data_IF_091565087585
#
_entry.id   IF_091565087585
#
_cell.length_a   1.000
_cell.length_b   1.000
_cell.length_c   1.000
_cell.angle_alpha   90.00
_cell.angle_beta   90.00
_cell.angle_gamma   90.00
#
_symmetry.space_group_name_H-M   'P 1'
#
loop_
_entity.id
_entity.type
_entity.pdbx_description
1 polymer ?
#
# COMPACT_ATOMS: atom_id res chain seq x y z
N UNK A 1 40.35 51.74 42.37
CA UNK A 1 40.20 50.07 42.45
C UNK A 1 39.19 49.47 41.51
N UNK A 2 40.32 48.17 41.31
CA UNK A 2 39.75 47.43 39.41
C UNK A 2 38.35 46.47 40.08
N UNK A 3 37.43 46.91 39.10
CA UNK A 3 36.35 45.19 38.41
C UNK A 3 37.15 44.67 38.43
N UNK A 4 37.06 43.32 38.97
CA UNK A 4 37.55 42.11 38.38
C UNK A 4 36.03 41.53 37.97
N UNK A 5 35.83 40.94 37.19
CA UNK A 5 34.86 39.81 36.52
C UNK A 5 35.10 38.61 36.37
N UNK A 6 35.13 37.31 36.99
CA UNK A 6 34.92 36.46 37.03
C UNK A 6 33.82 35.67 36.37
N UNK A 7 34.09 35.57 34.92
CA UNK A 7 33.29 34.75 33.68
C UNK A 7 33.83 33.44 33.90
N UNK A 8 34.25 32.69 35.23
CA UNK A 8 34.67 31.29 34.85
C UNK A 8 33.20 30.84 34.07
N UNK A 9 33.75 29.88 33.11
CA UNK A 9 32.80 29.81 32.08
C UNK A 9 33.09 28.05 32.32
N UNK A 10 32.58 27.57 33.43
CA UNK A 10 32.87 26.16 34.16
C UNK A 10 32.31 24.73 32.98
N UNK A 11 33.46 24.72 31.85
CA UNK A 11 33.21 23.58 30.80
C UNK A 11 32.69 22.42 31.46
N UNK A 12 31.67 21.69 31.50
CA UNK A 12 31.46 20.78 31.91
C UNK A 12 31.10 19.34 30.31
N UNK A 13 32.15 18.82 30.70
CA UNK A 13 32.92 17.96 29.74
C UNK A 13 31.66 16.49 29.03
N UNK A 14 30.82 16.30 30.42
CA UNK A 14 29.63 15.66 30.15
C UNK A 14 28.77 16.79 28.95
N UNK A 15 28.57 17.51 28.98
CA UNK A 15 27.86 18.65 27.93
C UNK A 15 28.50 18.82 26.72
N UNK A 16 29.97 19.44 26.79
CA UNK A 16 30.58 19.23 25.36
C UNK A 16 31.13 18.51 24.84
N UNK A 17 31.48 17.24 25.43
CA UNK A 17 31.12 16.00 24.57
C UNK A 17 30.32 15.20 23.51
N UNK A 18 28.73 15.33 24.15
CA UNK A 18 27.57 14.62 23.30
C UNK A 18 27.52 16.17 22.34
N UNK A 19 27.82 16.93 22.79
CA UNK A 19 27.27 18.49 21.45
C UNK A 19 28.66 18.60 20.47
N UNK A 20 29.56 18.30 20.83
CA UNK A 20 30.67 18.45 19.79
C UNK A 20 30.68 16.71 19.10
N UNK A 21 30.20 15.61 19.58
CA UNK A 21 29.58 14.46 18.53
C UNK A 21 28.41 14.66 18.04
N UNK A 22 27.51 15.43 18.32
CA UNK A 22 26.17 16.17 17.57
C UNK A 22 26.90 17.22 16.26
N UNK A 23 27.91 17.69 16.51
CA UNK A 23 28.14 18.48 15.47
C UNK A 23 28.88 17.91 14.54
N UNK A 24 30.16 16.86 15.11
CA UNK A 24 30.71 15.97 14.32
C UNK A 24 29.49 15.27 13.23
N UNK A 25 28.23 14.84 13.71
CA UNK A 25 27.63 13.91 12.82
C UNK A 25 26.37 15.33 12.09
N UNK A 26 26.19 16.06 12.30
CA UNK A 26 25.88 16.97 11.49
C UNK A 26 26.69 17.49 10.03
N UNK A 27 28.04 17.61 10.71
CA UNK A 27 28.73 17.89 9.47
C UNK A 27 28.80 16.58 8.57
N UNK A 28 29.11 15.30 9.15
CA UNK A 28 28.78 14.43 8.31
C UNK A 28 27.61 14.34 7.54
N UNK A 29 26.60 14.54 7.37
CA UNK A 29 25.19 14.66 7.31
C UNK A 29 25.40 15.65 6.14
N UNK A 30 25.70 17.38 6.09
CA UNK A 30 25.94 17.75 5.59
C UNK A 30 27.22 17.47 4.62
N UNK A 31 28.35 16.91 4.82
CA UNK A 31 28.64 16.47 3.79
C UNK A 31 28.31 15.21 2.78
N UNK A 32 27.80 14.18 3.22
CA UNK A 32 26.98 13.21 2.86
C UNK A 32 25.53 13.87 1.64
N UNK A 33 24.82 14.09 2.17
CA UNK A 33 23.39 15.19 1.25
C UNK A 33 23.92 16.52 0.81
N UNK A 34 25.02 17.34 1.00
CA UNK A 34 25.39 18.25 0.36
C UNK A 34 26.24 18.41 -1.08
N UNK A 35 26.75 17.16 -1.55
CA UNK A 35 26.99 16.27 -2.95
C UNK A 35 26.23 17.60 -3.64
N UNK A 36 26.55 18.17 -4.64
CA UNK A 36 25.50 19.04 -5.77
C UNK A 36 26.15 18.24 -6.74
N UNK A 37 24.68 17.47 -7.17
CA UNK A 37 23.90 16.89 -8.14
C UNK A 37 24.39 17.48 -9.24
N UNK A 38 25.35 16.87 -9.71
CA UNK A 38 26.12 17.58 -11.40
C UNK A 38 24.96 17.43 -12.40
N UNK A 39 25.11 18.66 -13.00
CA UNK A 39 23.94 19.10 -14.05
C UNK A 39 24.09 18.32 -15.32
N UNK A 40 23.27 16.86 -15.34
CA UNK A 40 22.94 16.69 -17.05
C UNK A 40 22.04 16.77 -17.69
N UNK A 41 23.00 17.60 -18.54
CA UNK A 41 22.31 19.00 -19.56
C UNK A 41 23.13 19.46 -20.68
N UNK A 42 24.64 19.78 -21.07
CA UNK A 42 25.05 20.15 -21.34
C UNK A 42 24.98 19.74 -23.34
N UNK A 43 24.32 20.16 -23.75
CA UNK A 43 23.87 19.95 -25.27
C UNK A 43 25.11 20.57 -26.06
N UNK A 44 25.30 19.28 -27.24
CA UNK A 44 26.52 19.55 -27.97
C UNK A 44 25.57 20.36 -29.37
N UNK A 45 25.85 21.59 -29.99
CA UNK A 45 25.06 22.18 -30.94
C UNK A 45 25.18 21.35 -31.60
N UNK A 46 24.40 21.08 -32.85
CA UNK A 46 24.66 20.39 -34.16
C UNK A 46 25.31 20.63 -35.10
N UNK A 47 25.69 19.82 -36.28
CA UNK A 47 26.68 20.47 -37.23
C UNK A 47 26.14 21.13 -38.13
N UNK A 48 25.55 22.17 -39.10
CA UNK A 48 24.92 22.59 -40.16
C UNK A 48 25.64 21.85 -41.55
N UNK A 49 24.74 21.54 -42.44
CA UNK A 49 25.21 20.71 -43.50
C UNK A 49 25.84 21.58 -44.61
N UNK A 50 26.99 20.59 -44.53
CA UNK A 50 27.79 21.35 -45.74
C UNK A 50 27.28 20.10 -47.14
N UNK A 51 27.28 21.02 -48.20
CA UNK A 51 26.71 20.16 -49.46
C UNK A 51 27.65 19.42 -50.08
N UNK A 52 27.32 18.68 -51.08
CA UNK A 52 27.64 17.80 -51.76
C UNK A 52 28.40 16.33 -51.99
N UNK A 53 27.43 15.63 -52.38
CA UNK A 53 27.93 13.87 -52.57
C UNK A 53 26.76 13.23 -52.63
N UNK A 54 26.81 12.71 -53.73
CA UNK A 54 25.69 11.85 -54.56
C UNK A 54 26.09 10.55 -53.95
N UNK A 55 24.96 9.69 -53.26
CA UNK A 55 24.94 8.46 -53.09
C UNK A 55 23.85 7.80 -53.07
N UNK A 56 22.93 7.03 -53.09
CA UNK A 56 21.91 6.25 -53.38
C UNK A 56 21.11 5.89 -52.11
N UNK A 57 19.71 6.81 -52.39
CA UNK A 57 18.83 6.01 -51.46
C UNK A 57 18.23 4.99 -51.92
N UNK A 58 18.51 3.92 -51.01
CA UNK A 58 18.48 2.64 -51.15
C UNK A 58 17.51 2.33 -50.20
N UNK A 59 15.77 1.68 -50.69
CA UNK A 59 15.06 1.47 -50.20
C UNK A 59 15.12 0.61 -49.12
N UNK A 60 14.55 -0.36 -48.20
CA UNK A 60 14.73 -1.27 -47.38
C UNK A 60 13.63 -2.51 -48.23
N UNK A 61 14.31 -3.27 -49.09
CA UNK A 61 13.33 -4.43 -49.92
C UNK A 61 13.24 -5.62 -48.21
N UNK A 62 11.72 -5.43 -48.53
CA UNK A 62 11.48 -6.44 -47.19
C UNK A 62 11.92 -8.05 -47.61
N UNK A 63 12.67 -8.45 -47.22
CA UNK A 63 13.14 -10.18 -47.58
C UNK A 63 11.95 -10.84 -47.32
N UNK A 64 11.74 -11.60 -48.48
CA UNK A 64 10.70 -12.83 -48.61
C UNK A 64 11.87 -13.84 -48.03
N UNK A 65 11.83 -14.29 -46.46
CA UNK A 65 12.40 -15.19 -46.21
C UNK A 65 11.34 -16.64 -46.64
N UNK A 66 11.80 -17.50 -47.92
CA UNK A 66 10.93 -18.79 -48.03
C UNK A 66 11.22 -19.85 -46.60
N UNK A 67 9.89 -20.15 -46.11
CA UNK A 67 10.32 -20.89 -45.07
C UNK A 67 10.20 -22.40 -45.38
N UNK A 68 11.07 -22.64 -46.48
CA UNK A 68 10.79 -23.88 -47.18
C UNK A 68 12.23 -24.91 -47.00
N UNK A 69 13.16 -24.34 -46.15
CA UNK A 69 14.65 -25.54 -45.76
C UNK A 69 14.95 -25.48 -44.51
N UNK A 70 13.89 -26.05 -43.66
CA UNK A 70 14.24 -25.96 -42.16
C UNK A 70 14.12 -27.53 -41.67
N UNK A 71 15.19 -28.17 -41.57
CA UNK A 71 15.08 -29.81 -41.34
C UNK A 71 14.40 -29.83 -39.53
N UNK A 72 14.08 -29.11 -39.32
CA UNK A 72 13.92 -29.21 -37.48
C UNK A 72 12.68 -29.74 -36.69
N UNK A 73 11.53 -29.18 -37.66
CA UNK A 73 9.95 -29.39 -37.82
C UNK A 73 9.48 -30.61 -38.09
N UNK A 74 10.58 -31.70 -39.24
CA UNK A 74 9.74 -32.91 -39.97
C UNK A 74 9.58 -34.19 -39.33
N UNK A 75 9.37 -34.13 -37.59
CA UNK A 75 9.50 -35.77 -36.90
C UNK A 75 7.96 -35.27 -35.87
N UNK A 76 7.52 -34.51 -35.67
CA UNK A 76 6.19 -34.43 -35.56
C UNK A 76 5.05 -35.05 -36.31
N UNK A 77 4.90 -35.01 -37.13
CA UNK A 77 3.58 -34.98 -38.02
C UNK A 77 3.68 -36.27 -38.82
N UNK A 78 4.24 -37.66 -38.08
CA UNK A 78 4.32 -38.73 -38.78
C UNK A 78 3.56 -40.43 -37.59
N UNK A 79 2.59 -39.47 -36.52
CA UNK A 79 1.86 -40.45 -36.11
C UNK A 79 0.61 -39.79 -36.23
N UNK A 80 -0.31 -40.06 -37.20
CA UNK A 80 -1.59 -40.47 -37.11
C UNK A 80 -1.73 -40.52 -38.74
N UNK A 81 -2.25 -41.72 -39.18
CA UNK A 81 -3.45 -42.14 -40.48
C UNK A 81 -4.28 -43.44 -40.10
N UNK A 82 -5.41 -43.08 -39.78
CA UNK A 82 -6.18 -43.54 -40.22
C UNK A 82 -8.05 -42.40 -39.96
N UNK A 83 -8.79 -42.88 -40.61
CA UNK A 83 -9.82 -42.20 -41.05
C UNK A 83 -11.14 -42.24 -40.18
N UNK A 84 -11.75 -41.01 -40.76
CA UNK A 84 -13.76 -40.64 -40.10
C UNK A 84 -14.06 -40.55 -39.02
N UNK A 85 -14.37 -39.40 -38.46
CA UNK A 85 -15.62 -38.72 -38.04
C UNK A 85 -15.72 -37.65 -38.41
N UNK A 86 -17.14 -37.01 -39.00
CA UNK A 86 -17.48 -35.70 -38.92
C UNK A 86 -17.33 -34.92 -37.97
N UNK A 87 -17.12 -33.60 -38.08
CA UNK A 87 -17.12 -32.66 -37.23
C UNK A 87 -17.67 -31.20 -38.07
N UNK A 88 -18.48 -30.40 -38.07
CA UNK A 88 -18.26 -29.17 -38.67
C UNK A 88 -18.01 -28.16 -38.59
N UNK A 89 -18.58 -27.31 -39.68
CA UNK A 89 -17.27 -26.43 -40.52
C UNK A 89 -17.30 -25.02 -38.88
N UNK A 90 -16.25 -24.49 -39.41
CA UNK A 90 -15.97 -23.16 -38.22
C UNK A 90 -16.40 -21.84 -39.34
N UNK A 91 -17.40 -20.91 -38.83
CA UNK A 91 -17.58 -19.85 -39.41
C UNK A 91 -17.40 -18.71 -39.62
N UNK A 92 -16.56 -18.73 -40.64
CA UNK A 92 -15.74 -17.40 -41.38
C UNK A 92 -16.17 -15.91 -40.82
N UNK A 93 -15.36 -15.24 -40.49
CA UNK A 93 -15.43 -13.90 -39.51
C UNK A 93 -16.58 -12.75 -39.98
N UNK A 94 -16.96 -13.27 -41.16
CA UNK A 94 -17.64 -12.03 -41.90
C UNK A 94 -19.34 -12.46 -41.42
N UNK A 95 -19.82 -13.32 -40.97
CA UNK A 95 -21.26 -13.71 -40.16
C UNK A 95 -21.42 -13.63 -38.79
N UNK A 96 -20.05 -13.93 -37.93
CA UNK A 96 -20.03 -12.83 -36.27
C UNK A 96 -20.80 -11.48 -36.98
N UNK A 97 -19.99 -10.75 -37.32
CA UNK A 97 -20.10 -9.19 -37.60
C UNK A 97 -21.48 -8.72 -37.64
N UNK A 98 -22.18 -9.80 -38.75
CA UNK A 98 -23.74 -9.66 -39.25
C UNK A 98 -24.61 -9.27 -37.73
N UNK A 99 -23.80 -10.82 -37.24
CA UNK A 99 -24.97 -11.15 -36.07
C UNK A 99 -25.04 -10.24 -35.09
N UNK A 100 -23.54 -9.85 -34.71
CA UNK A 100 -23.46 -8.61 -33.55
C UNK A 100 -24.32 -7.52 -33.92
N UNK A 101 -24.02 -6.96 -34.88
CA UNK A 101 -24.77 -5.98 -35.49
C UNK A 101 -26.58 -6.11 -35.68
N UNK A 102 -26.98 -7.08 -35.84
CA UNK A 102 -28.53 -7.21 -35.70
C UNK A 102 -28.65 -7.65 -34.37
N UNK A 103 -28.17 -8.48 -33.21
CA UNK A 103 -28.44 -7.92 -31.71
C UNK A 103 -28.07 -6.55 -30.92
N UNK A 104 -27.58 -5.52 -32.12
CA UNK A 104 -27.69 -4.32 -31.44
C UNK A 104 -28.50 -3.45 -31.71
N UNK A 105 -28.76 -3.81 -33.14
CA UNK A 105 -29.86 -3.00 -33.68
C UNK A 105 -31.02 -3.30 -32.34
N UNK A 106 -31.15 -5.00 -32.07
CA UNK A 106 -32.25 -5.61 -31.76
C UNK A 106 -32.22 -4.99 -29.76
N UNK A 107 -31.14 -4.61 -29.06
CA UNK A 107 -30.99 -3.82 -27.92
C UNK A 107 -31.12 -2.28 -27.82
N UNK A 108 -30.97 -1.81 -29.16
CA UNK A 108 -31.09 -0.42 -29.76
C UNK A 108 -32.89 0.25 -29.22
N UNK A 109 -33.27 -1.35 -30.13
CA UNK A 109 -35.24 -1.44 -30.49
C UNK A 109 -35.78 -1.47 -28.75
N UNK A 110 -35.41 -2.38 -27.72
CA UNK A 110 -35.67 -2.42 -26.43
C UNK A 110 -34.86 -0.58 -25.82
N UNK A 111 -34.12 -0.36 -25.74
CA UNK A 111 -33.44 1.02 -25.30
C UNK A 111 -34.85 1.89 -25.11
N UNK A 112 -35.12 2.14 -26.65
CA UNK A 112 -36.21 2.86 -26.76
C UNK A 112 -37.49 3.28 -26.84
N UNK A 113 -38.28 2.11 -26.29
CA UNK A 113 -39.57 2.06 -25.85
C UNK A 113 -40.18 2.28 -24.14
N UNK A 114 -38.88 2.09 -23.38
CA UNK A 114 -39.16 2.99 -21.81
C UNK A 114 -39.21 4.39 -21.88
N UNK A 115 -39.01 5.35 -22.86
CA UNK A 115 -39.17 6.70 -22.93
C UNK A 115 -40.32 7.43 -23.87
N UNK A 116 -40.79 7.26 -23.49
CA UNK A 116 -42.47 7.93 -24.45
C UNK A 116 -43.67 7.78 -23.86
N UNK A 117 -44.37 8.44 -22.65
CA UNK A 117 -45.18 8.72 -21.96
C UNK A 117 -45.26 9.77 -20.84
N UNK A 118 -45.99 10.66 -19.82
CA UNK A 118 -46.83 11.18 -20.81
C UNK A 118 -46.97 13.12 -20.38
N UNK A 119 -46.79 14.30 -20.96
CA UNK A 119 -46.53 15.49 -20.58
C UNK A 119 -47.55 15.77 -19.27
N UNK A 120 -47.20 16.80 -18.47
CA UNK A 120 -47.37 17.81 -18.04
C UNK A 120 -47.37 18.15 -16.67
N UNK A 121 -46.91 18.67 -15.42
CA UNK A 121 -46.98 19.76 -14.85
C UNK A 121 -46.03 20.50 -14.33
N UNK A 122 -46.08 21.89 -13.84
CA UNK A 122 -44.91 22.72 -13.36
C UNK A 122 -45.05 22.43 -11.81
N UNK A 123 -44.03 22.39 -11.30
CA UNK A 123 -43.99 21.66 -9.49
C UNK A 123 -42.65 23.12 -9.37
N UNK A 124 -42.77 24.14 -8.60
CA UNK A 124 -41.52 25.09 -8.38
C UNK A 124 -40.24 23.84 -7.14
N UNK A 125 -39.37 23.72 -7.65
CA UNK A 125 -38.73 23.55 -6.39
C UNK A 125 -37.80 24.53 -5.46
N UNK A 126 -38.32 24.69 -3.91
CA UNK A 126 -37.91 25.48 -3.38
C UNK A 126 -36.18 25.30 -2.60
N UNK A 127 -35.49 26.16 -3.04
CA UNK A 127 -34.25 26.54 -2.76
C UNK A 127 -33.71 25.95 -1.24
N UNK A 128 -32.94 25.23 -0.09
CA UNK A 128 -32.72 25.13 0.74
C UNK A 128 -31.73 26.32 1.19
N UNK A 129 -32.21 27.46 1.84
CA UNK A 129 -31.42 28.80 2.59
C UNK A 129 -32.07 29.06 3.92
N UNK A 130 -32.59 28.65 4.36
CA UNK A 130 -33.25 28.89 5.47
C UNK A 130 -32.70 28.55 7.12
N UNK A 131 -31.68 27.56 7.44
CA UNK A 131 -30.95 27.49 7.90
C UNK A 131 -29.65 28.27 8.81
N UNK A 132 -29.13 28.94 8.29
CA UNK A 132 -28.46 30.13 8.35
C UNK A 132 -28.52 30.53 9.07
N UNK A 133 -30.01 31.77 8.81
CA UNK A 133 -30.62 32.89 9.61
C UNK A 133 -30.60 32.56 10.90
N UNK A 134 -30.67 31.33 11.64
CA UNK A 134 -31.39 31.35 12.91
C UNK A 134 -30.19 31.26 14.10
N UNK A 135 -29.27 30.93 13.53
CA UNK A 135 -28.05 30.66 13.80
C UNK A 135 -27.46 32.05 14.55
N UNK A 136 -27.67 32.46 13.32
CA UNK A 136 -26.70 34.63 13.08
C UNK A 136 -28.09 35.08 14.51
N UNK A 137 -28.93 34.59 14.47
CA UNK A 137 -30.20 35.44 15.37
C UNK A 137 -30.31 35.79 17.03
N UNK A 138 -29.45 33.98 17.12
CA UNK A 138 -29.33 33.95 18.88
C UNK A 138 -28.20 34.31 19.60
N UNK A 139 -27.27 34.78 18.97
CA UNK A 139 -26.07 35.61 19.57
C UNK A 139 -26.13 37.50 19.18
N UNK A 140 -26.90 37.83 19.15
CA UNK A 140 -27.64 39.48 18.72
C UNK A 140 -28.30 39.84 19.80
N UNK A 141 -28.86 39.67 21.13
CA UNK A 141 -29.10 40.10 21.92
C UNK A 141 -28.24 40.94 22.93
N UNK A 142 -28.05 42.08 23.52
CA UNK A 142 -27.14 42.62 24.24
C UNK A 142 -28.25 43.42 25.24
N UNK A 143 -28.55 42.80 26.69
CA UNK A 143 -28.90 43.28 27.83
C UNK A 143 -27.88 43.09 29.58
N UNK A 144 -27.32 44.35 29.79
CA UNK A 144 -26.85 44.68 30.79
C UNK A 144 -28.08 44.70 31.98
N UNK A 145 -27.52 44.18 33.49
CA UNK A 145 -27.02 45.03 33.93
C UNK A 145 -27.01 44.12 35.29
N UNK A 146 -26.01 45.15 36.51
CA UNK A 146 -26.19 44.69 38.48
C UNK A 146 -25.04 44.14 38.34
N UNK A 147 -23.79 44.27 38.97
CA UNK A 147 -23.91 45.37 39.78
C UNK A 147 -22.62 45.01 40.53
N UNK A 148 -21.25 46.14 40.61
CA UNK A 148 -20.46 46.03 41.55
C UNK A 148 -20.40 45.77 42.96
N UNK A 149 -19.55 44.95 43.19
CA UNK A 149 -18.32 45.33 44.48
C UNK A 149 -17.38 44.54 44.85
N UNK A 150 -16.22 44.75 45.43
CA UNK A 150 -14.62 44.26 45.52
C UNK A 150 -14.36 44.84 46.92
N UNK A 151 -14.07 43.66 48.16
CA UNK A 151 -12.76 44.06 48.27
C UNK A 151 -11.94 42.44 48.81
N UNK A 152 -10.59 42.38 48.72
CA UNK A 152 -9.75 41.59 49.00
C UNK A 152 -9.05 41.67 50.54
N UNK A 153 -8.27 40.99 51.56
CA UNK A 153 -7.95 39.90 51.50
C UNK A 153 -7.65 38.73 52.71
N UNK A 154 -7.92 38.00 52.45
CA UNK A 154 -6.73 37.32 53.80
C UNK A 154 -7.83 37.01 55.30
N UNK A 155 -7.54 35.88 56.35
CA UNK A 155 -6.30 34.96 56.52
C UNK A 155 -6.40 33.52 56.56
N UNK A 156 -5.62 32.71 56.95
CA UNK A 156 -5.75 31.29 56.79
C UNK A 156 -5.65 30.87 58.13
N UNK A 157 -6.37 29.80 58.48
CA UNK A 157 -5.95 29.29 59.64
C UNK A 157 -5.64 27.70 59.39
N UNK A 158 -4.28 27.50 59.79
CA UNK A 158 -3.45 25.83 60.06
C UNK A 158 -3.41 26.03 61.44
N UNK A 159 -3.73 24.76 62.19
CA UNK A 159 -2.85 23.65 62.21
C UNK A 159 -3.73 22.42 63.09
N UNK A 160 -3.13 21.59 63.17
CA UNK A 160 -3.47 20.33 63.65
C UNK A 160 -5.03 19.43 64.01
N UNK A 161 -5.00 18.52 64.27
CA UNK A 161 -4.39 17.27 64.17
C UNK A 161 -4.37 16.31 63.11
N UNK A 162 -3.60 15.08 62.93
CA UNK A 162 -4.03 13.98 62.44
C UNK A 162 -4.33 12.54 63.29
N UNK A 163 -5.07 12.04 62.88
CA UNK A 163 -4.43 10.37 62.58
C UNK A 163 -4.84 9.81 61.41
N UNK A 164 -3.56 9.19 60.75
CA UNK A 164 -3.62 8.25 59.53
C UNK A 164 -3.25 6.87 60.28
N UNK A 165 -3.52 5.97 59.33
CA UNK A 165 -4.23 5.71 57.96
C UNK A 165 -5.59 4.64 58.31
N UNK A 166 -6.71 4.20 57.36
CA UNK A 166 -7.14 3.26 57.19
C UNK A 166 -6.93 3.80 55.45
N UNK A 167 -6.06 2.55 54.98
CA UNK A 167 -6.08 2.60 53.60
C UNK A 167 -7.76 2.29 52.77
N UNK A 168 -7.81 3.34 51.93
CA UNK A 168 -8.43 3.83 51.14
C UNK A 168 -8.29 2.96 50.23
N UNK A 169 -8.92 1.89 49.54
CA UNK A 169 -8.76 0.77 48.16
C UNK A 169 -8.58 1.46 47.03
N UNK A 170 -7.62 1.67 46.38
CA UNK A 170 -7.54 2.38 45.30
C UNK A 170 -8.95 2.47 44.34
N UNK A 171 -9.34 3.22 43.81
CA UNK A 171 -9.86 3.04 42.66
C UNK A 171 -10.11 1.78 41.75
N UNK A 172 -11.32 0.93 41.24
CA UNK A 172 -10.91 -0.18 40.88
C UNK A 172 -10.42 -0.02 39.39
N UNK A 173 -9.17 -0.11 39.08
CA UNK A 173 -8.42 -0.35 37.72
C UNK A 173 -9.81 -0.84 36.44
N UNK A 174 -10.16 0.42 35.76
CA UNK A 174 -10.47 -0.56 34.80
C UNK A 174 -10.19 -1.85 34.09
N UNK A 175 -10.90 -2.48 34.16
CA UNK A 175 -11.03 -4.15 33.42
C UNK A 175 -10.26 -4.43 32.46
N UNK A 176 -8.51 -4.63 32.64
CA UNK A 176 -7.79 -4.57 31.48
C UNK A 176 -8.32 -5.53 30.46
N UNK A 177 -8.18 -4.71 29.00
CA UNK A 177 -8.65 -5.83 27.99
C UNK A 177 -8.37 -7.67 27.83
N UNK A 178 -9.58 -7.94 27.93
CA UNK A 178 -9.46 -9.29 27.92
C UNK A 178 -8.80 -10.00 27.26
N UNK A 179 -7.54 -10.74 27.16
CA UNK A 179 -6.67 -11.19 26.12
C UNK A 179 -7.50 -12.05 25.73
N UNK A 180 -7.96 -11.61 24.16
CA UNK A 180 -8.65 -13.25 23.40
C UNK A 180 -7.39 -13.71 22.90
N UNK A 181 -7.60 -15.29 23.17
CA UNK A 181 -6.77 -16.08 23.06
C UNK A 181 -6.03 -15.98 21.79
N UNK A 182 -5.16 -15.42 21.57
CA UNK A 182 -4.22 -14.81 20.08
C UNK A 182 -4.32 -16.56 19.20
N UNK A 183 -4.52 -16.21 18.04
CA UNK A 183 -3.99 -17.40 17.17
C UNK A 183 -3.09 -17.69 16.95
N UNK A 184 -2.38 -18.60 17.14
CA UNK A 184 -1.07 -19.08 16.50
C UNK A 184 -0.82 -19.11 15.25
N UNK A 185 -1.65 -18.91 14.52
CA UNK A 185 -1.88 -19.21 12.96
C UNK A 185 -1.45 -18.14 12.25
N UNK A 186 0.02 -18.82 11.71
CA UNK A 186 0.76 -17.47 10.87
C UNK A 186 1.96 -16.62 11.75
N UNK A 187 2.25 -17.24 13.31
CA UNK A 187 2.99 -17.16 14.09
C UNK A 187 4.56 -17.90 13.11
N UNK A 188 5.41 -16.44 13.11
CA UNK A 188 6.56 -16.85 12.72
C UNK A 188 7.16 -17.50 13.90
N UNK A 189 8.26 -18.62 13.61
CA UNK A 189 9.08 -19.88 14.30
C UNK A 189 10.35 -18.75 14.97
N UNK A 190 10.18 -18.57 16.61
CA UNK A 190 10.91 -17.16 17.03
C UNK A 190 12.72 -17.43 16.91
N UNK A 191 13.38 -18.85 16.22
CA UNK A 191 14.52 -19.16 15.62
C UNK A 191 14.75 -18.90 14.46
N UNK A 192 13.77 -17.95 13.61
CA UNK A 192 14.25 -18.15 12.45
C UNK A 192 14.09 -16.44 12.06
N UNK A 193 15.55 -15.79 11.74
CA UNK A 193 16.28 -14.42 11.53
C UNK A 193 15.42 -14.11 10.61
N UNK A 194 15.38 -12.52 10.69
CA UNK A 194 14.61 -11.74 9.84
C UNK A 194 15.67 -10.67 9.42
N UNK A 195 15.86 -11.16 8.08
CA UNK A 195 17.32 -10.36 7.51
C UNK A 195 17.53 -9.27 6.59
N UNK A 196 15.66 -9.58 5.94
CA UNK A 196 15.03 -8.63 4.84
C UNK A 196 13.73 -8.61 5.16
N UNK A 197 12.87 -7.34 4.82
CA UNK A 197 11.76 -7.24 4.28
C UNK A 197 11.46 -6.62 3.04
N UNK A 198 10.72 -7.37 1.97
CA UNK A 198 9.98 -6.55 1.18
C UNK A 198 8.37 -6.23 1.33
N UNK A 199 7.84 -5.32 0.97
CA UNK A 199 6.62 -4.38 1.65
C UNK A 199 6.08 -4.13 -0.05
N UNK A 200 5.33 -4.03 -0.14
CA UNK A 200 3.79 -3.68 -1.14
C UNK A 200 2.78 -3.05 -0.69
N UNK A 201 2.31 -2.19 -0.89
CA UNK A 201 0.77 -1.41 -0.49
C UNK A 201 0.13 -1.67 -1.40
N UNK A 202 -1.85 -1.87 -1.21
CA UNK A 202 -2.79 -1.39 -1.46
C UNK A 202 -3.77 -0.38 -1.16
N UNK A 203 -3.49 0.68 -2.20
CA UNK A 203 -4.53 1.77 -1.23
C UNK A 203 -5.68 1.94 -2.09
N UNK A 204 -6.49 2.68 -1.56
CA UNK A 204 -7.86 3.04 -2.17
C UNK A 204 -7.34 4.09 -3.10
N UNK A 205 -8.38 4.10 -3.79
CA UNK A 205 -8.33 5.82 -4.68
C UNK A 205 -8.71 6.92 -3.91
N UNK A 206 -7.98 8.08 -4.47
CA UNK A 206 -8.08 9.66 -3.79
C UNK A 206 -9.24 9.65 -3.34
N UNK A 207 -9.42 10.30 -2.38
CA UNK A 207 -10.87 10.71 -1.14
C UNK A 207 -11.32 9.62 -1.02
N UNK A 208 -11.05 8.17 -1.70
CA UNK A 208 -12.01 6.65 -0.87
C UNK A 208 -10.86 6.28 0.27
N UNK A 209 -11.71 4.98 0.98
CA UNK A 209 -11.34 4.64 2.19
C UNK A 209 -11.79 3.35 2.18
N UNK A 210 -11.23 2.20 2.06
CA UNK A 210 -11.69 0.67 2.49
C UNK A 210 -12.66 0.31 3.36
N UNK A 211 -13.34 -0.40 3.26
CA UNK A 211 -14.31 -0.51 4.51
C UNK A 211 -14.32 -2.08 4.92
N UNK A 212 -14.33 -2.28 6.25
CA UNK A 212 -14.29 -3.59 6.83
C UNK A 212 -14.72 -4.41 6.32
N UNK A 213 -15.93 -4.71 6.47
CA UNK A 213 -16.62 -5.85 5.47
C UNK A 213 -16.16 -6.30 4.24
N UNK A 214 -15.60 -5.71 3.13
CA UNK A 214 -15.01 -5.81 2.00
C UNK A 214 -13.70 -6.44 1.75
N UNK A 215 -12.87 -5.42 2.98
CA UNK A 215 -11.70 -6.45 3.60
C UNK A 215 -11.10 -7.88 3.76
N UNK A 216 -12.38 -7.96 4.32
CA UNK A 216 -12.56 -9.68 4.75
C UNK A 216 -12.73 -10.40 3.94
N UNK A 217 -14.04 -10.14 3.13
CA UNK A 217 -14.28 -10.77 1.97
C UNK A 217 -13.41 -11.00 0.78
N UNK A 218 -12.28 -9.61 0.59
CA UNK A 218 -11.47 -9.66 -0.52
C UNK A 218 -10.33 -10.52 0.08
N UNK A 219 -10.27 -10.63 1.23
CA UNK A 219 -8.91 -11.55 1.91
C UNK A 219 -9.12 -12.91 2.22
N UNK A 220 -10.43 -13.24 2.06
CA UNK A 220 -10.35 -14.60 2.19
C UNK A 220 -10.88 -15.14 0.61
N UNK A 221 -11.25 -14.15 0.02
CA UNK A 221 -11.39 -14.66 -1.65
C UNK A 221 -10.20 -14.59 -2.58
N UNK A 222 -8.54 -14.05 -1.69
CA UNK A 222 -7.65 -14.20 -2.32
C UNK A 222 -7.07 -14.96 -1.19
N UNK A 223 -7.45 -16.32 -0.52
CA UNK A 223 -6.83 -16.96 0.34
C UNK A 223 -5.81 -17.02 1.05
N UNK A 224 -5.93 -15.82 2.22
CA UNK A 224 -5.40 -14.92 3.30
C UNK A 224 -6.19 -15.52 4.71
N UNK A 225 -5.60 -16.03 5.64
CA UNK A 225 -6.05 -16.42 6.93
C UNK A 225 -5.73 -15.65 8.23
N UNK A 226 -6.63 -14.96 9.09
CA UNK A 226 -6.52 -14.44 9.97
C UNK A 226 -5.96 -15.17 11.25
N UNK A 227 -5.25 -14.33 11.45
CA UNK A 227 -4.11 -15.22 12.89
C UNK A 227 -3.55 -14.48 13.74
N UNK A 228 -2.09 -14.39 14.13
CA UNK A 228 -1.24 -13.90 15.14
C UNK A 228 -0.77 -12.44 14.60
N UNK A 229 -0.78 -12.01 15.92
CA UNK A 229 -0.61 -10.64 16.18
C UNK A 229 -2.10 -9.81 15.45
N UNK A 230 -3.33 -10.04 14.91
CA UNK A 230 -4.34 -9.69 14.27
C UNK A 230 -4.52 -9.28 13.18
N UNK A 231 -3.04 -9.78 12.41
CA UNK A 231 -3.30 -9.86 10.81
C UNK A 231 -3.52 -10.86 9.95
N UNK A 232 -3.76 -10.50 8.74
CA UNK A 232 -3.79 -11.69 7.59
C UNK A 232 -2.79 -11.92 6.86
N UNK A 233 -2.13 -13.68 6.91
CA UNK A 233 -1.30 -14.47 6.53
C UNK A 233 -2.05 -15.19 5.14
N UNK A 234 -0.52 -15.20 4.40
CA UNK A 234 -1.09 -16.18 3.31
C UNK A 234 0.55 -17.46 4.44
N UNK A 235 -0.26 -18.72 4.30
CA UNK A 235 0.70 -19.89 4.69
C UNK A 235 0.76 -20.59 3.54
N UNK A 236 1.99 -21.86 3.73
CA UNK A 236 2.12 -22.77 3.14
C UNK A 236 1.24 -24.03 2.93
N UNK A 237 0.59 -24.81 1.92
CA UNK A 237 -0.27 -25.32 1.69
C UNK A 237 -0.37 -26.42 3.03
N UNK A 238 -0.83 -27.12 3.72
CA UNK A 238 -0.39 -28.05 4.42
C UNK A 238 0.38 -27.88 5.41
N UNK A 239 1.49 -26.55 5.13
CA UNK A 239 2.58 -26.63 6.75
C UNK A 239 2.22 -25.55 7.34
N UNK A 240 1.00 -25.53 7.97
CA UNK A 240 1.07 -24.08 9.18
C UNK A 240 2.53 -23.88 9.69
N UNK A 241 2.75 -24.61 10.38
CA UNK A 241 4.06 -25.32 11.34
C UNK A 241 5.12 -23.95 10.71
N UNK A 242 5.24 -23.84 9.79
CA UNK A 242 6.76 -22.91 9.17
C UNK A 242 6.41 -21.48 9.02
N UNK A 243 5.00 -21.22 9.57
CA UNK A 243 5.13 -19.89 9.52
C UNK A 243 4.21 -19.15 8.49
N UNK A 244 4.36 -17.94 8.29
CA UNK A 244 3.60 -17.28 7.21
C UNK A 244 4.57 -17.00 6.11
N UNK A 245 4.71 -17.27 4.67
CA UNK A 245 4.63 -17.22 3.05
C UNK A 245 5.16 -15.30 3.28
N UNK A 246 3.73 -14.51 3.34
CA UNK A 246 3.63 -13.00 3.78
C UNK A 246 2.18 -12.75 4.62
N UNK A 247 2.30 -11.70 5.13
CA UNK A 247 1.54 -11.06 5.87
C UNK A 247 1.08 -9.70 5.48
N UNK A 248 -0.41 -8.97 5.95
CA UNK A 248 -1.47 -7.97 5.32
C UNK A 248 -1.95 -7.37 6.73
N UNK A 249 -1.11 -6.59 6.97
CA UNK A 249 -1.59 -5.43 7.86
C UNK A 249 -2.22 -4.29 7.46
N UNK A 250 -2.95 -3.52 8.45
CA UNK A 250 -3.70 -2.52 8.10
C UNK A 250 -2.56 -0.90 8.16
N UNK A 251 -2.70 -0.69 7.35
CA UNK A 251 -1.64 0.80 7.07
C UNK A 251 -2.02 1.96 8.31
N UNK A 252 -3.66 1.87 9.05
CA UNK A 252 -3.43 2.87 10.00
C UNK A 252 -2.93 1.85 11.58
N UNK A 253 -1.94 2.74 12.39
CA UNK A 253 -1.81 1.79 13.73
C UNK A 253 -3.14 1.79 14.24
N UNK A 254 -2.95 0.51 15.03
CA UNK A 254 -2.00 -0.06 15.44
C UNK A 254 -1.14 -1.17 14.53
N UNK A 255 -2.46 -1.35 13.09
CA UNK A 255 -1.90 -2.24 12.13
C UNK A 255 -2.62 -3.67 11.88
N UNK A 256 -3.44 -3.97 12.94
CA UNK A 256 -4.44 -4.74 12.99
C UNK A 256 -5.83 -4.82 12.71
N UNK A 257 -6.52 -6.13 12.61
CA UNK A 257 -8.36 -5.56 12.00
C UNK A 257 -8.43 -6.39 13.67
N UNK A 258 -9.68 -5.10 14.08
CA UNK A 258 -10.71 -5.21 15.00
C UNK A 258 -11.81 -6.05 14.33
N UNK A 259 -11.86 -7.84 14.04
CA UNK A 259 -13.29 -8.03 13.78
C UNK A 259 -14.53 -7.35 14.68
N UNK A 260 -14.26 -7.30 16.06
CA UNK A 260 -15.53 -6.97 17.17
C UNK A 260 -15.62 -5.67 16.50
N UNK A 261 -15.17 -4.87 15.66
CA UNK A 261 -15.38 -3.22 15.14
C UNK A 261 -15.21 -3.17 13.59
N UNK A 262 -15.46 -4.44 12.79
CA UNK A 262 -15.30 -4.03 11.60
C UNK A 262 -16.09 -3.42 10.94
N UNK A 263 -17.45 -2.82 11.05
CA UNK A 263 -18.41 -2.61 10.09
C UNK A 263 -18.11 -0.44 10.25
N UNK A 264 -17.43 -0.37 11.53
CA UNK A 264 -17.03 1.04 11.49
C UNK A 264 -15.32 0.66 10.88
N UNK A 265 -14.59 -0.37 10.72
CA UNK A 265 -13.22 0.06 10.23
C UNK A 265 -13.18 1.09 8.87
N UNK A 266 -12.10 1.83 8.54
CA UNK A 266 -12.30 2.77 7.94
C UNK A 266 -10.82 2.67 7.42
N UNK A 267 -10.16 2.44 6.47
CA UNK A 267 -8.63 2.33 6.17
C UNK A 267 -7.97 3.12 4.59
N UNK A 268 -7.23 3.86 4.86
CA UNK A 268 -6.59 4.51 3.66
C UNK A 268 -5.60 3.27 2.63
N UNK A 269 -5.39 1.77 3.34
CA UNK A 269 -4.88 0.92 2.79
C UNK A 269 -4.41 -0.45 3.25
N UNK A 270 -3.47 -1.07 2.99
CA UNK A 270 -3.61 -2.43 3.56
C UNK A 270 -1.24 -2.61 2.85
N UNK A 271 -0.90 -2.52 3.96
CA UNK A 271 0.77 -2.96 3.78
C UNK A 271 0.98 -4.58 3.73
N UNK A 272 1.08 -5.13 2.71
CA UNK A 272 1.68 -6.67 2.37
C UNK A 272 2.88 -6.37 2.82
N UNK A 273 3.65 -7.54 3.79
CA UNK A 273 4.73 -7.98 3.76
C UNK A 273 4.99 -9.43 3.80
N UNK A 274 6.61 -9.52 3.08
CA UNK A 274 6.72 -11.00 3.47
C UNK A 274 8.45 -10.54 4.29
N UNK A 275 9.22 -11.43 4.72
CA UNK A 275 10.46 -11.59 5.63
C UNK A 275 11.03 -12.61 5.14
N UNK A 276 12.33 -12.38 5.01
CA UNK A 276 13.46 -13.02 4.73
C UNK A 276 14.88 -13.36 5.44
N UNK A 277 14.93 -15.00 5.79
CA UNK A 277 14.28 -16.27 5.30
C UNK A 277 12.80 -16.37 5.28
N UNK A 278 12.26 -16.57 4.10
CA UNK A 278 10.63 -17.35 4.64
C UNK A 278 10.60 -18.57 4.32
N UNK A 279 9.21 -19.24 4.01
CA UNK A 279 9.17 -20.83 4.50
C UNK A 279 9.65 -21.42 2.88
N UNK A 280 9.65 -20.99 1.90
CA UNK A 280 9.57 -21.03 0.79
C UNK A 280 10.92 -20.26 0.06
N UNK A 281 11.60 -20.41 -1.24
CA UNK A 281 12.32 -19.36 -1.61
C UNK A 281 11.47 -18.21 -1.62
N UNK A 282 12.56 -17.20 -2.24
CA UNK A 282 12.24 -15.79 -1.60
C UNK A 282 11.65 -14.97 -3.20
N UNK A 283 12.07 -15.58 -4.39
CA UNK A 283 11.43 -15.86 -5.70
C UNK A 283 10.04 -16.31 -5.63
N UNK A 284 9.72 -17.22 -5.19
CA UNK A 284 8.69 -17.78 -4.81
C UNK A 284 7.23 -17.19 -4.09
N UNK A 285 7.91 -16.90 -2.85
CA UNK A 285 6.94 -16.30 -2.37
C UNK A 285 6.80 -15.00 -2.37
N UNK A 286 7.46 -14.21 -2.98
CA UNK A 286 6.96 -12.71 -4.08
C UNK A 286 6.08 -13.49 -5.21
N UNK A 287 6.42 -14.29 -6.01
CA UNK A 287 5.14 -14.93 -7.26
C UNK A 287 3.99 -15.23 -6.25
N UNK A 288 3.97 -15.55 -5.25
CA UNK A 288 2.34 -16.22 -4.39
C UNK A 288 2.00 -14.21 -3.91
N UNK A 289 2.77 -13.84 -3.17
CA UNK A 289 2.53 -12.18 -2.69
C UNK A 289 2.07 -10.91 -3.65
N UNK A 290 2.49 -11.08 -5.38
CA UNK A 290 2.64 -10.24 -5.97
C UNK A 290 0.96 -10.15 -6.74
N UNK A 291 0.64 -11.41 -7.13
CA UNK A 291 -0.78 -11.86 -7.38
C UNK A 291 -1.93 -11.72 -6.46
N UNK A 292 -1.74 -11.79 -5.11
CA UNK A 292 -2.38 -11.79 -4.09
C UNK A 292 -2.87 -10.19 -3.64
N UNK A 293 -1.71 -9.57 -3.58
CA UNK A 293 -1.94 -8.16 -4.06
C UNK A 293 -2.52 -7.37 -4.80
N UNK A 294 -2.57 -8.05 -6.30
CA UNK A 294 -3.23 -6.77 -7.77
C UNK A 294 -4.57 -7.96 -7.53
N UNK A 295 -4.95 -9.21 -6.70
CA UNK A 295 -6.18 -9.46 -6.44
C UNK A 295 -7.22 -8.94 -5.76
N UNK A 296 -6.32 -8.56 -4.36
CA UNK A 296 -6.86 -7.73 -3.71
C UNK A 296 -7.24 -6.11 -3.93
N UNK A 297 -6.20 -5.66 -4.90
CA UNK A 297 -6.91 -4.36 -5.60
C UNK A 297 -7.77 -4.10 -6.51
N UNK A 298 -7.99 -5.39 -7.10
CA UNK A 298 -9.03 -5.58 -8.06
C UNK A 298 -10.18 -5.55 -7.33
N UNK A 299 -10.24 -6.70 -6.24
CA UNK A 299 -11.86 -6.98 -5.25
C UNK A 299 -11.99 -5.55 -4.70
N UNK A 300 -11.13 -4.24 -4.31
CA UNK A 300 -11.58 -3.37 -3.27
C UNK A 300 -11.24 -1.89 -4.06
N UNK A 301 -11.16 -2.10 -5.64
CA UNK A 301 -11.28 -0.95 -6.65
C UNK A 301 -9.90 -0.34 -6.21
N UNK A 302 -8.66 -0.76 -5.96
CA UNK A 302 -7.21 0.15 -4.93
C UNK A 302 -6.34 -0.07 -6.50
N UNK A 303 -5.24 0.31 -5.62
CA UNK A 303 -4.09 0.66 -6.75
C UNK A 303 -3.07 0.42 -5.83
N UNK A 304 -2.28 -1.20 -6.44
CA UNK A 304 -0.76 -1.66 -5.81
C UNK A 304 0.37 -0.71 -5.97
N UNK A 305 1.25 -0.30 -4.77
CA UNK A 305 2.48 0.62 -4.52
C UNK A 305 3.61 -0.52 -4.08
N UNK A 306 4.20 0.49 -4.65
CA UNK A 306 6.01 -0.31 -3.78
C UNK A 306 6.46 0.37 -2.88
N UNK A 307 7.42 0.05 -2.14
CA UNK A 307 7.95 0.90 -1.00
C UNK A 307 7.31 2.35 -1.17
N UNK A 308 8.43 2.84 -1.89
CA UNK A 308 8.29 4.07 -2.02
C UNK A 308 7.14 4.76 -2.15
N UNK A 309 5.88 4.17 -2.52
CA UNK A 309 4.91 4.59 -2.66
C UNK A 309 4.42 5.18 -4.34
N UNK A 310 5.18 4.16 -5.00
CA UNK A 310 5.09 4.70 -6.71
C UNK A 310 4.23 3.35 -6.92
N UNK A 311 3.40 3.81 -7.77
CA UNK A 311 2.14 2.76 -8.81
C UNK A 311 3.71 1.52 -9.35
N UNK A 312 3.31 0.47 -9.15
CA UNK A 312 3.95 -0.90 -9.26
C UNK A 312 3.67 -1.15 -10.69
N UNK A 313 4.40 -0.64 -11.48
CA UNK A 313 5.06 -0.78 -12.99
C UNK A 313 5.79 -2.57 -13.30
N UNK A 314 5.02 -2.78 -14.70
CA UNK A 314 6.32 -4.21 -14.91
C UNK A 314 7.99 -3.78 -14.79
N UNK A 315 8.33 -2.74 -14.68
CA UNK A 315 9.77 -2.66 -14.95
C UNK A 315 10.41 -3.00 -13.30
N UNK A 316 9.60 -2.26 -12.37
CA UNK A 316 9.84 -2.03 -10.88
C UNK A 316 9.19 -3.57 -10.01
N UNK A 317 8.29 -4.62 -10.97
CA UNK A 317 7.95 -5.80 -10.42
C UNK A 317 9.36 -6.74 -10.94
N UNK A 318 10.11 -6.33 -12.41
CA UNK A 318 10.93 -7.68 -13.33
C UNK A 318 11.90 -7.01 -11.86
N UNK A 319 12.67 -6.17 -11.46
CA UNK A 319 13.70 -5.68 -10.65
C UNK A 319 13.43 -6.61 -9.38
N UNK A 320 12.75 -5.95 -8.69
CA UNK A 320 12.61 -6.72 -7.66
C UNK A 320 12.98 -8.18 -7.48
N UNK A 321 12.04 -9.02 -8.38
CA UNK A 321 12.17 -10.22 -8.75
C UNK A 321 13.88 -10.60 -8.85
N UNK A 322 14.30 -9.87 -9.55
CA UNK A 322 15.40 -10.03 -10.19
C UNK A 322 16.33 -9.84 -8.96
N UNK A 323 15.91 -8.88 -8.24
CA UNK A 323 17.14 -8.94 -6.64
C UNK A 323 16.51 -10.18 -5.69
N UNK A 324 15.36 -10.56 -5.51
CA UNK A 324 15.31 -11.92 -4.90
C UNK A 324 15.85 -12.99 -5.74
N UNK A 325 16.25 -13.28 -7.01
CA UNK A 325 17.06 -13.96 -7.24
C UNK A 325 18.40 -13.92 -7.18
N UNK A 326 18.42 -13.11 -6.66
CA UNK A 326 20.36 -12.64 -6.15
C UNK A 326 20.36 -12.87 -4.35
N UNK A 327 19.18 -12.56 -3.79
CA UNK A 327 19.06 -13.10 -2.32
C UNK A 327 19.18 -14.51 -2.46
N UNK A 328 18.45 -15.24 -3.10
CA UNK A 328 18.11 -16.96 -2.70
C UNK A 328 19.20 -17.53 -3.34
N UNK A 329 19.90 -17.27 -4.69
CA UNK A 329 21.66 -17.40 -4.70
C UNK A 329 22.30 -17.13 -3.49
N UNK A 330 22.43 -16.13 -3.35
CA UNK A 330 23.26 -15.89 -1.75
C UNK A 330 23.33 -17.29 -0.85
N UNK A 331 21.89 -17.23 -0.18
CA UNK A 331 21.53 -17.66 1.05
C UNK A 331 21.12 -19.08 0.64
N UNK A 332 21.35 -19.76 -0.46
CA UNK A 332 21.56 -21.38 -1.07
C UNK A 332 22.52 -21.49 -1.03
N UNK A 333 23.83 -20.62 -1.47
CA UNK A 333 25.00 -21.39 -0.93
C UNK A 333 25.74 -21.28 0.78
N UNK A 334 24.94 -20.95 1.50
CA UNK A 334 25.28 -20.82 2.98
C UNK A 334 24.63 -22.17 3.36
N UNK A 335 23.33 -22.75 2.87
CA UNK A 335 22.89 -24.19 3.65
C UNK A 335 23.29 -25.31 2.94
N UNK A 336 24.78 -25.32 2.74
CA UNK A 336 25.52 -27.13 2.20
C UNK A 336 25.34 -27.51 3.86
N UNK A 337 24.45 -28.47 3.64
CA UNK A 337 24.28 -29.58 4.56
C UNK A 337 25.46 -30.61 4.20
N UNK A 338 26.28 -30.54 5.28
CA UNK A 338 27.42 -31.49 5.12
C UNK A 338 26.74 -32.59 5.72
N UNK A 339 26.18 -33.49 4.74
CA UNK A 339 26.30 -35.03 5.38
C UNK A 339 24.58 -36.21 5.62
N UNK A 340 24.50 -36.36 4.72
CA UNK A 340 23.60 -37.90 5.06
C UNK A 340 24.12 -39.06 4.45
#
# INVERSE_FOLDING_TARGET
MTLEIPLALAWNANVGVPLLIAGLIVLGLVWLFGQPKKEQGRRRPAPEPAAGGHQERREPTMGHTSLADDPFFSSLDRVAQSPEHDLPEQPEQGELDMGLRQELEKLGATLAGERGSEPGQARNTPRPSSQAESIINALRSPGALFGNDAPAPAPQPTVSAAPAPAPVAPPAAEPAPREMPRSDLGRRPPQMPVDRIVTLFVVAREGELFHGPDLVVAAEKAGLEFGDMGIYHRLVDGKRELGPIFSVANMLKPGNFDLGRLESLRTPGLSFFMTLPAPIPALDAWDAMLPTAQRIAELLDGHVLDEERNALGRQRIAHIRDELRGWDRDHEGEEIIFGR
#
